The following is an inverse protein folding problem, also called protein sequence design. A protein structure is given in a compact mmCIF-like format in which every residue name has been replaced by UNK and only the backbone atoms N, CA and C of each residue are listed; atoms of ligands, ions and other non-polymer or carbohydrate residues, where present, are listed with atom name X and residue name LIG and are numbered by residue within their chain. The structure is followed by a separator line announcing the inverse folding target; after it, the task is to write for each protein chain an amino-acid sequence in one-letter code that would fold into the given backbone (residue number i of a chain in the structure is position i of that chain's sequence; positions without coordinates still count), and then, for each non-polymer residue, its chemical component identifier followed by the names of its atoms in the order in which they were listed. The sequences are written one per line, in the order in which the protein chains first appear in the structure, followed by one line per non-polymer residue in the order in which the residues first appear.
data_IF_885334921239
#
_entry.id   IF_885334921239
#
_cell.length_a   1.000
_cell.length_b   1.000
_cell.length_c   1.000
_cell.angle_alpha   90.00
_cell.angle_beta   90.00
_cell.angle_gamma   90.00
#
_symmetry.space_group_name_H-M   'P 1'
#
loop_
_entity.id
_entity.type
_entity.pdbx_description
1 polymer ?
#
# COMPACT_ATOMS: atom_id res chain seq x y z
N UNK A 1 41.02 8.73 -42.90
CA UNK A 1 40.70 7.39 -42.23
C UNK A 1 39.41 7.14 -42.87
N UNK A 2 39.72 5.67 -43.57
CA UNK A 2 38.49 5.19 -43.91
C UNK A 2 38.60 4.29 -42.64
N UNK A 3 37.14 4.71 -41.88
CA UNK A 3 36.45 3.56 -40.78
C UNK A 3 36.64 2.03 -41.12
N UNK A 4 36.91 1.41 -40.53
CA UNK A 4 36.97 0.05 -41.10
C UNK A 4 35.47 -0.71 -40.35
N UNK A 5 35.16 -1.93 -41.07
CA UNK A 5 34.20 -2.31 -40.99
C UNK A 5 32.89 -2.68 -39.62
N UNK A 6 34.53 -2.83 -38.92
CA UNK A 6 34.40 -3.38 -37.10
C UNK A 6 34.46 -2.17 -36.57
N UNK A 7 34.80 -1.06 -37.01
CA UNK A 7 34.15 0.27 -36.17
C UNK A 7 32.80 0.94 -36.53
N UNK A 8 32.56 0.35 -37.76
CA UNK A 8 30.90 0.74 -37.77
C UNK A 8 30.03 -0.09 -37.10
N UNK A 9 30.30 -1.62 -37.02
CA UNK A 9 29.56 -2.39 -36.30
C UNK A 9 29.40 -1.97 -34.72
N UNK A 10 30.73 -1.85 -34.42
CA UNK A 10 30.39 -1.34 -33.31
C UNK A 10 30.05 0.13 -32.63
N UNK A 11 29.72 0.95 -33.42
CA UNK A 11 29.39 2.47 -33.44
C UNK A 11 27.73 1.78 -33.41
N UNK A 12 27.36 1.30 -34.30
CA UNK A 12 25.95 0.58 -34.52
C UNK A 12 25.41 0.31 -32.99
N UNK A 13 26.14 -1.04 -32.85
CA UNK A 13 26.29 -1.34 -31.57
C UNK A 13 25.88 -0.46 -29.87
N UNK A 14 26.77 -0.04 -30.20
CA UNK A 14 26.73 1.13 -29.20
C UNK A 14 25.40 2.02 -28.93
N UNK A 15 25.88 2.66 -30.02
CA UNK A 15 23.77 3.33 -30.34
C UNK A 15 22.81 2.95 -30.37
N UNK A 16 22.91 1.72 -30.63
CA UNK A 16 21.35 0.72 -30.31
C UNK A 16 21.63 0.52 -29.17
N UNK A 17 22.19 0.00 -28.43
CA UNK A 17 22.46 0.22 -27.11
C UNK A 17 21.92 0.89 -26.38
N UNK A 18 22.50 2.15 -26.56
CA UNK A 18 22.39 3.52 -25.72
C UNK A 18 20.92 3.65 -25.95
N UNK A 19 20.44 3.85 -27.19
CA UNK A 19 18.92 4.17 -27.52
C UNK A 19 17.96 2.93 -26.63
N UNK A 20 18.12 1.18 -26.27
CA UNK A 20 17.65 0.81 -26.19
C UNK A 20 17.07 0.65 -24.45
N UNK A 21 18.23 1.32 -24.15
CA UNK A 21 18.54 1.78 -22.40
C UNK A 21 17.52 2.67 -22.28
N UNK A 22 17.75 3.82 -22.95
CA UNK A 22 17.39 5.26 -22.51
C UNK A 22 15.35 4.90 -22.70
N UNK A 23 15.12 3.91 -23.99
CA UNK A 23 13.80 3.16 -23.75
C UNK A 23 13.24 2.86 -22.68
N UNK A 24 13.94 1.54 -22.41
CA UNK A 24 13.14 1.29 -20.94
C UNK A 24 13.46 2.28 -20.19
N UNK A 25 14.13 3.43 -19.75
CA UNK A 25 13.87 4.18 -18.79
C UNK A 25 12.82 4.89 -18.74
N UNK A 26 12.93 5.19 -20.23
CA UNK A 26 11.10 6.30 -20.28
C UNK A 26 10.32 5.73 -20.06
N UNK A 27 9.92 4.23 -20.34
CA UNK A 27 9.00 3.43 -20.47
C UNK A 27 8.78 2.57 -18.74
N UNK A 28 10.20 2.78 -18.13
CA UNK A 28 9.95 2.90 -16.47
C UNK A 28 9.00 3.37 -15.79
N UNK A 29 7.62 3.21 -15.08
CA UNK A 29 6.85 4.17 -14.56
C UNK A 29 7.38 4.43 -13.13
N UNK A 30 8.40 5.69 -12.70
CA UNK A 30 8.95 6.36 -12.24
C UNK A 30 8.14 7.09 -11.13
N UNK A 31 7.24 7.42 -11.22
CA UNK A 31 5.54 7.53 -10.63
C UNK A 31 4.86 6.27 -9.80
N UNK A 32 4.38 6.64 -8.27
CA UNK A 32 3.34 5.78 -8.18
C UNK A 32 2.15 6.64 -8.47
N UNK A 33 1.38 5.45 -8.58
CA UNK A 33 -0.09 5.51 -8.99
C UNK A 33 -0.78 6.96 -8.06
N UNK A 34 -1.78 7.69 -7.90
CA UNK A 34 -2.05 8.09 -7.37
C UNK A 34 -3.14 7.43 -6.94
N UNK A 35 -3.83 6.29 -7.41
CA UNK A 35 -4.65 5.51 -6.52
C UNK A 35 -4.28 4.66 -5.87
N UNK A 36 -2.73 4.62 -5.35
CA UNK A 36 -1.71 3.75 -4.98
C UNK A 36 -2.09 3.11 -3.36
N UNK A 37 -3.10 2.30 -3.10
CA UNK A 37 -3.54 1.54 -1.74
C UNK A 37 -2.79 1.13 -1.22
N UNK A 38 -1.39 0.69 -1.75
CA UNK A 38 -0.36 -0.11 -0.82
C UNK A 38 0.62 0.72 -0.54
N UNK A 39 0.51 2.01 -0.73
CA UNK A 39 1.52 3.18 0.09
C UNK A 39 1.32 3.08 1.54
N UNK A 40 2.71 3.45 2.02
CA UNK A 40 2.65 2.99 4.10
C UNK A 40 1.74 3.87 4.50
N UNK A 41 1.67 5.35 4.02
CA UNK A 41 0.90 6.31 4.35
C UNK A 41 -0.43 5.82 4.22
N UNK A 42 -0.96 5.24 3.10
CA UNK A 42 -2.50 4.85 3.18
C UNK A 42 -3.04 3.26 4.04
N UNK A 43 -1.83 2.91 4.52
CA UNK A 43 -2.03 1.96 5.56
C UNK A 43 -2.37 2.44 6.63
N UNK A 44 -1.41 3.38 6.75
CA UNK A 44 -1.57 4.14 8.08
C UNK A 44 -2.68 4.55 8.40
N UNK A 45 -3.25 5.71 7.45
CA UNK A 45 -4.53 5.94 7.41
C UNK A 45 -5.43 4.47 7.71
N UNK A 46 -5.72 3.61 7.08
CA UNK A 46 -6.44 2.59 7.29
C UNK A 46 -6.41 2.33 8.72
N UNK A 47 -5.06 2.11 9.10
CA UNK A 47 -5.00 1.42 10.49
C UNK A 47 -5.67 2.99 11.44
N UNK A 48 -5.73 3.54 11.24
CA UNK A 48 -5.66 5.16 12.08
C UNK A 48 -7.50 5.12 12.15
N UNK A 49 -8.05 4.98 11.04
CA UNK A 49 -9.82 4.86 10.85
C UNK A 49 -10.08 3.47 11.78
N UNK A 50 -9.46 2.56 11.56
CA UNK A 50 -9.50 1.16 12.58
C UNK A 50 -9.75 1.06 13.86
N UNK A 51 -8.61 1.73 14.01
CA UNK A 51 -8.59 2.17 15.92
C UNK A 51 -9.84 3.28 15.96
N UNK A 52 -9.88 4.50 15.53
CA UNK A 52 -10.95 5.47 15.48
C UNK A 52 -12.45 4.71 15.77
N UNK A 53 -12.68 3.67 14.95
CA UNK A 53 -13.91 2.88 14.68
C UNK A 53 -14.10 2.05 16.29
N UNK A 54 -12.48 1.36 16.47
CA UNK A 54 -12.68 0.31 17.90
C UNK A 54 -13.51 1.05 18.92
N UNK A 55 -12.37 2.29 18.75
CA UNK A 55 -12.80 3.25 19.87
C UNK A 55 -13.74 3.96 20.05
N UNK A 56 -14.93 4.51 19.18
CA UNK A 56 -15.88 4.87 19.18
C UNK A 56 -17.46 3.67 19.68
N UNK A 57 -16.67 2.39 19.69
CA UNK A 57 -17.65 1.42 19.71
C UNK A 57 -17.42 0.43 20.55
N UNK A 58 -16.85 0.26 21.67
CA UNK A 58 -16.42 0.51 22.84
C UNK A 58 -15.46 -1.41 22.85
N UNK A 59 -14.87 -1.50 21.49
CA UNK A 59 -13.74 -2.66 21.94
C UNK A 59 -14.95 -4.26 21.45
N UNK A 60 -16.37 -3.94 21.76
CA UNK A 60 -16.83 -5.56 21.56
C UNK A 60 -17.74 -5.53 20.33
N UNK A 61 -16.45 -5.90 19.28
CA UNK A 61 -17.27 -5.68 17.57
C UNK A 61 -16.05 -7.17 17.39
N UNK A 62 -16.73 -7.65 16.33
CA UNK A 62 -16.51 -9.16 15.63
C UNK A 62 -15.91 -8.30 14.27
N UNK A 63 -14.68 -9.07 13.48
CA UNK A 63 -14.53 -8.47 12.29
C UNK A 63 -15.26 -7.92 11.15
N UNK A 64 -16.18 -8.26 11.13
CA UNK A 64 -17.69 -8.44 9.95
C UNK A 64 -18.17 -6.66 10.28
N UNK A 65 -18.41 -6.85 11.70
CA UNK A 65 -18.94 -5.66 12.40
C UNK A 65 -18.12 -4.09 12.23
N UNK A 66 -16.76 -4.64 12.27
CA UNK A 66 -15.86 -3.67 12.04
C UNK A 66 -15.58 -3.13 10.96
N UNK A 67 -15.46 -3.82 9.40
CA UNK A 67 -15.34 -4.00 8.47
C UNK A 67 -16.85 -2.85 8.12
N UNK A 68 -18.20 -3.27 8.34
CA UNK A 68 -19.17 -2.81 7.75
C UNK A 68 -19.07 -1.65 8.62
N UNK A 69 -18.28 -1.06 9.88
CA UNK A 69 -18.29 0.11 10.27
C UNK A 69 -17.63 1.17 9.76
N UNK A 70 -16.32 0.61 9.38
CA UNK A 70 -15.19 1.40 8.65
C UNK A 70 -15.95 2.03 7.17
N UNK A 71 -16.20 1.13 6.72
CA UNK A 71 -17.25 1.76 5.62
C UNK A 71 -17.94 2.57 5.14
N UNK A 72 -18.43 2.53 6.56
CA UNK A 72 -19.73 3.54 6.75
C UNK A 72 -19.20 4.83 7.48
N UNK A 73 -17.92 4.70 8.35
CA UNK A 73 -17.84 6.26 8.44
C UNK A 73 -17.29 7.16 7.36
N UNK A 74 -17.54 8.22 8.15
CA UNK A 74 -17.62 9.78 7.69
C UNK A 74 -16.19 9.73 6.62
N UNK A 75 -15.09 9.05 7.47
CA UNK A 75 -13.44 9.28 7.16
C UNK A 75 -13.08 8.09 5.87
N UNK A 76 -13.86 7.36 5.94
CA UNK A 76 -13.56 6.16 4.86
C UNK A 76 -13.61 6.79 3.93
N UNK A 77 -12.53 7.12 3.29
CA UNK A 77 -12.04 7.41 1.50
C UNK A 77 -12.56 6.34 0.73
N UNK A 78 -13.51 6.06 0.12
CA UNK A 78 -14.12 5.07 -1.02
C UNK A 78 -13.34 5.41 -2.17
N UNK A 79 -12.64 6.19 -2.27
CA UNK A 79 -11.87 6.40 -4.04
C UNK A 79 -11.18 6.34 -4.09
N UNK A 80 -9.70 6.33 -2.84
CA UNK A 80 -8.35 6.21 -2.18
C UNK A 80 -8.66 4.26 -1.94
N UNK A 81 -9.53 4.05 -1.42
CA UNK A 81 -9.62 2.33 -0.75
C UNK A 81 -10.65 1.51 -1.42
N UNK A 82 -11.08 1.58 -2.96
CA UNK A 82 -11.82 1.14 -3.59
C UNK A 82 -11.44 -0.49 -3.91
N UNK A 83 -10.47 -1.16 -3.33
CA UNK A 83 -10.42 -2.52 -3.39
C UNK A 83 -10.25 -2.90 -1.73
N UNK A 84 -10.48 -1.99 -0.64
CA UNK A 84 -10.61 -2.79 0.97
C UNK A 84 -12.09 -3.62 0.83
N UNK A 85 -11.14 -4.92 1.37
CA UNK A 85 -12.51 -5.53 1.78
C UNK A 85 -12.38 -6.35 3.45
N UNK A 86 -13.01 -7.54 3.61
CA UNK A 86 -13.17 -7.85 5.02
C UNK A 86 -11.57 -8.57 5.12
N UNK A 87 -11.14 -9.06 3.80
CA UNK A 87 -9.78 -9.90 3.73
C UNK A 87 -8.61 -8.76 3.73
N UNK A 88 -8.72 -7.49 3.42
CA UNK A 88 -7.58 -6.71 3.64
C UNK A 88 -7.98 -6.09 5.31
N UNK A 89 -8.79 -5.83 5.56
CA UNK A 89 -9.27 -5.58 7.02
C UNK A 89 -8.84 -6.66 7.87
N UNK A 90 -9.14 -7.79 8.07
CA UNK A 90 -8.17 -9.18 8.43
C UNK A 90 -6.35 -9.25 8.13
N UNK A 91 -5.93 -8.55 7.24
CA UNK A 91 -4.87 -8.50 7.34
C UNK A 91 -3.83 -7.32 8.10
N UNK A 92 -4.96 -6.09 7.91
CA UNK A 92 -4.30 -5.07 8.83
C UNK A 92 -4.80 -5.72 10.59
N UNK A 93 -5.16 -6.11 10.61
CA UNK A 93 -5.63 -6.29 12.21
C UNK A 93 -4.00 -7.19 12.41
N UNK A 94 -4.05 -8.49 11.48
CA UNK A 94 -3.29 -9.27 11.53
C UNK A 94 -1.62 -8.49 11.94
N UNK A 95 -1.74 -7.73 11.05
CA UNK A 95 -0.09 -6.70 11.19
C UNK A 95 -0.36 -5.90 12.43
N UNK A 96 -1.23 -5.87 12.95
CA UNK A 96 -1.57 -4.84 14.01
C UNK A 96 -1.11 -5.62 15.40
N UNK A 97 -1.65 -6.69 15.45
CA UNK A 97 -1.16 -7.29 16.74
C UNK A 97 0.29 -7.88 16.51
N UNK A 98 0.59 -8.45 15.23
CA UNK A 98 2.38 -8.91 15.13
C UNK A 98 2.74 -7.66 15.62
N UNK A 99 2.79 -6.30 15.97
CA UNK A 99 3.61 -4.81 16.01
C UNK A 99 3.06 -4.73 17.50
N UNK A 100 1.89 -5.35 18.22
CA UNK A 100 1.69 -5.19 19.38
C UNK A 100 1.28 -6.16 19.92
N UNK A 101 2.45 -6.54 20.85
CA UNK A 101 2.43 -8.66 21.41
C UNK A 101 1.92 -8.52 22.37
N UNK A 102 1.12 -7.36 23.01
CA UNK A 102 0.18 -7.33 23.87
C UNK A 102 -1.37 -7.35 23.82
N UNK A 103 -1.77 -7.36 22.25
CA UNK A 103 -2.96 -7.37 21.39
C UNK A 103 -3.22 -8.28 20.98
N UNK A 104 -4.53 -9.35 21.13
CA UNK A 104 -4.51 -10.50 20.17
C UNK A 104 -5.78 -11.03 19.90
N UNK A 105 -6.89 -9.30 20.38
CA UNK A 105 -8.31 -9.52 19.52
C UNK A 105 -8.60 -8.19 19.58
N UNK A 106 -9.55 -7.48 19.19
CA UNK A 106 -10.47 -6.14 19.11
C UNK A 106 -10.43 -5.78 20.11
N UNK A 107 -10.72 -5.92 21.33
CA UNK A 107 -11.19 -5.72 22.74
C UNK A 107 -10.05 -5.59 23.36
N UNK A 108 -8.71 -6.04 23.12
CA UNK A 108 -7.25 -5.67 23.60
C UNK A 108 -6.92 -4.57 22.86
N UNK A 109 -6.96 -3.75 21.59
CA UNK A 109 -6.23 -3.03 20.95
C UNK A 109 -7.29 -1.48 21.59
N UNK A 110 -8.93 -1.72 21.97
CA UNK A 110 -9.41 -0.74 22.48
C UNK A 110 -9.40 -0.76 24.01
N UNK A 111 -8.87 -1.79 24.65
CA UNK A 111 -7.99 -1.53 26.45
C UNK A 111 -6.38 -0.73 25.99
N UNK A 112 -5.92 -1.13 25.14
CA UNK A 112 -4.51 -0.77 25.21
C UNK A 112 -4.81 0.92 24.77
N UNK A 113 -5.52 1.46 23.52
CA UNK A 113 -6.01 2.81 23.36
C UNK A 113 -6.38 3.48 25.03
N UNK A 114 -7.19 3.17 25.24
CA UNK A 114 -7.86 3.53 26.61
C UNK A 114 -6.54 3.64 27.85
N UNK A 115 -5.84 2.27 28.24
CA UNK A 115 -5.08 2.53 29.45
C UNK A 115 -3.73 3.18 28.98
#
# INVERSE_FOLDING_TARGET
MELETSTWMMLFFILSLAVSIWKIYAFLPNKQLEDDDTTQESQEQLKNLMIKVINKNGGDLNNKSLFELMIKDEDFDKKRFWRFNENRLNQLLLHYFLQNQNTKNIRDIYENINN
#
